data_IF_337686232377
#
_entry.id   IF_337686232377
#
_cell.length_a   1.000
_cell.length_b   1.000
_cell.length_c   1.000
_cell.angle_alpha   90.00
_cell.angle_beta   90.00
_cell.angle_gamma   90.00
#
_symmetry.space_group_name_H-M   'P 1'
#
loop_
_entity.id
_entity.type
_entity.pdbx_description
1 polymer ?
#
# COMPACT_ATOMS: atom_id res chain seq x y z
N UNK A 1 10.76 -10.12 1.18
CA UNK A 1 9.01 -9.61 1.24
C UNK A 1 9.13 -8.18 0.61
N UNK A 2 8.35 -7.92 -0.24
CA UNK A 2 8.43 -6.00 -0.73
C UNK A 2 6.72 -5.58 -0.32
N UNK A 3 6.79 -4.33 -0.39
CA UNK A 3 5.68 -3.34 0.07
C UNK A 3 5.08 -3.61 -1.72
N UNK A 4 3.84 -4.63 -1.94
CA UNK A 4 3.63 -4.93 -2.96
C UNK A 4 2.08 -3.95 -3.40
N UNK A 5 1.63 -3.01 -4.51
CA UNK A 5 0.47 -2.66 -4.59
C UNK A 5 -0.38 -3.61 -5.53
N UNK A 6 -2.18 -3.21 -4.85
CA UNK A 6 -2.73 -4.45 -5.47
C UNK A 6 -2.91 -3.85 -6.94
N UNK A 7 -3.30 -2.09 -6.97
CA UNK A 7 -3.89 -0.99 -7.84
C UNK A 7 -2.12 -0.55 -8.19
N UNK A 8 -1.22 -1.06 -9.49
CA UNK A 8 -0.10 -0.33 -10.08
C UNK A 8 -0.27 0.86 -9.66
N UNK A 9 1.07 1.46 -8.91
CA UNK A 9 1.29 2.89 -9.42
C UNK A 9 1.21 3.47 -10.88
N UNK A 10 1.70 2.94 -12.19
CA UNK A 10 1.39 3.40 -12.84
C UNK A 10 -0.16 3.47 -13.27
N UNK A 11 -0.77 2.29 -13.14
CA UNK A 11 -2.10 1.66 -13.49
C UNK A 11 -3.32 3.07 -12.55
N UNK A 12 -2.68 3.56 -11.23
CA UNK A 12 -3.72 4.14 -10.42
C UNK A 12 -2.47 4.68 -9.51
N UNK A 13 -2.31 6.14 -10.20
CA UNK A 13 -1.08 6.55 -9.69
C UNK A 13 -1.53 7.33 -8.11
N UNK A 14 -3.23 7.77 -8.35
CA UNK A 14 -4.02 8.27 -7.13
C UNK A 14 -3.54 7.68 -6.16
N UNK A 15 -3.17 6.30 -6.28
CA UNK A 15 -3.51 5.29 -5.02
C UNK A 15 -2.11 4.92 -4.95
N UNK A 16 -1.11 6.15 -5.01
CA UNK A 16 0.43 5.10 -4.71
C UNK A 16 0.70 5.37 -3.40
N UNK A 17 0.46 6.34 -2.49
CA UNK A 17 0.34 6.18 -1.11
C UNK A 17 -0.76 5.89 -0.23
N UNK A 18 -2.15 5.29 -0.88
CA UNK A 18 -3.00 5.01 0.02
C UNK A 18 -2.48 3.63 0.66
N UNK A 19 -2.63 3.61 2.17
CA UNK A 19 -2.41 2.14 2.91
C UNK A 19 -2.90 1.21 2.50
N UNK A 20 -4.36 1.21 2.14
CA UNK A 20 -5.36 0.09 1.70
C UNK A 20 -4.98 -0.72 0.71
N UNK A 21 -3.84 -0.04 -0.44
CA UNK A 21 -3.46 -0.26 -1.62
C UNK A 21 -1.91 -1.04 -1.41
N UNK A 22 -1.40 -0.80 -0.14
CA UNK A 22 -0.23 -1.15 -0.34
C UNK A 22 0.22 -2.62 0.69
N UNK A 23 0.78 -3.86 0.55
CA UNK A 23 0.83 -4.76 1.61
C UNK A 23 1.99 -5.21 1.85
N UNK A 24 2.47 -6.08 2.61
CA UNK A 24 3.54 -7.09 2.61
C UNK A 24 3.13 -8.54 1.90
N UNK A 25 4.08 -8.21 0.61
CA UNK A 25 4.22 -9.18 -0.17
C UNK A 25 5.17 -10.15 -0.43
N UNK A 26 4.83 -11.63 -0.96
CA UNK A 26 5.91 -12.32 -1.42
C UNK A 26 6.62 -11.96 -2.86
N UNK A 27 8.44 -12.27 -2.95
CA UNK A 27 8.98 -11.68 -3.98
C UNK A 27 8.75 -12.13 -5.32
N UNK A 28 8.22 -13.35 -5.54
CA UNK A 28 7.62 -13.55 -6.45
C UNK A 28 6.52 -13.39 -6.83
N UNK A 29 5.66 -13.48 -5.93
CA UNK A 29 4.36 -12.61 -6.49
C UNK A 29 3.93 -11.53 -6.44
N UNK A 30 5.13 -10.46 -6.16
CA UNK A 30 5.30 -9.68 -6.79
C UNK A 30 5.75 -8.97 -7.87
N UNK A 31 6.84 -9.62 -7.78
CA UNK A 31 7.74 -8.93 -8.78
C UNK A 31 7.82 -10.15 -10.56
N UNK A 32 7.25 -11.24 -10.24
CA UNK A 32 7.40 -12.34 -11.09
C UNK A 32 5.59 -13.12 -11.76
N UNK A 33 4.85 -12.43 -10.82
CA UNK A 33 2.92 -13.17 -10.88
C UNK A 33 2.67 -11.47 -11.18
N UNK A 34 3.14 -10.70 -11.83
CA UNK A 34 2.25 -9.79 -11.86
C UNK A 34 1.59 -9.21 -10.64
N UNK A 35 2.09 -8.90 -9.53
CA UNK A 35 1.17 -8.77 -8.22
C UNK A 35 0.25 -10.19 -8.09
N UNK A 36 0.44 -10.74 -8.48
CA UNK A 36 -0.72 -11.99 -8.06
C UNK A 36 -2.25 -11.76 -8.08
N UNK A 37 -2.77 -10.28 -8.46
CA UNK A 37 -3.49 -9.65 -7.86
C UNK A 37 -5.19 -10.85 -8.12
N UNK A 38 -5.11 -11.82 -8.33
CA UNK A 38 -6.70 -12.79 -8.04
C UNK A 38 -6.28 -13.26 -6.60
N UNK A 39 -5.62 -13.65 -6.38
CA UNK A 39 -5.20 -14.52 -4.77
C UNK A 39 -5.10 -13.05 -3.70
N UNK A 40 -4.10 -11.72 -4.07
CA UNK A 40 -4.52 -10.54 -3.51
C UNK A 40 -5.82 -9.93 -3.24
N UNK A 41 -6.77 -9.94 -4.55
CA UNK A 41 -8.10 -9.68 -3.67
C UNK A 41 -9.29 -9.93 -3.40
N UNK A 42 -8.71 -11.48 -3.10
CA UNK A 42 -9.32 -12.46 -2.37
C UNK A 42 -8.58 -11.83 -0.63
N UNK A 43 -8.14 -12.22 -0.58
CA UNK A 43 -7.31 -11.70 0.59
C UNK A 43 -7.25 -10.27 1.28
N UNK A 44 -7.69 -8.97 0.31
CA UNK A 44 -7.54 -7.17 0.56
C UNK A 44 -9.42 -7.57 1.16
N UNK A 45 -10.40 -8.79 0.28
CA UNK A 45 -11.59 -8.23 0.81
C UNK A 45 -11.59 -8.71 2.11
N UNK A 46 -10.93 -9.90 2.84
CA UNK A 46 -11.16 -10.14 3.84
C UNK A 46 -10.20 -9.43 5.23
N UNK A 47 -9.29 -8.81 4.23
CA UNK A 47 -8.55 -7.61 4.97
C UNK A 47 -9.22 -6.69 5.36
N UNK A 48 -9.59 -5.77 4.73
CA UNK A 48 -10.33 -4.87 4.64
C UNK A 48 -12.14 -4.38 4.07
N UNK A 49 -12.87 -5.66 3.84
CA UNK A 49 -14.02 -5.50 3.30
C UNK A 49 -14.54 -5.41 2.06
N UNK A 50 -15.32 -6.16 1.42
CA UNK A 50 -15.69 -5.61 0.23
C UNK A 50 -16.06 -4.00 -0.40
N UNK A 51 -16.68 -3.73 0.27
CA UNK A 51 -16.96 -2.05 0.19
C UNK A 51 -15.57 -1.25 0.20
N UNK A 52 -14.41 -1.39 0.54
CA UNK A 52 -13.51 -0.55 0.59
C UNK A 52 -12.51 -1.08 -0.99
N UNK A 53 -12.59 -2.63 -0.96
CA UNK A 53 -12.06 -3.03 -2.16
C UNK A 53 -12.80 -2.33 -3.56
N UNK A 54 -14.05 -2.23 -3.13
CA UNK A 54 -14.47 -2.05 -4.23
C UNK A 54 -14.74 -0.03 -4.58
N UNK A 55 -14.38 0.72 -3.55
CA UNK A 55 -13.89 1.68 -3.76
C UNK A 55 -12.26 2.02 -4.42
N UNK A 56 -11.46 0.91 -3.78
CA UNK A 56 -9.85 1.01 -4.66
C UNK A 56 -9.84 0.70 -6.12
N UNK A 57 -10.81 -0.35 -6.61
CA UNK A 57 -11.16 -0.45 -8.07
C UNK A 57 -11.98 0.50 -8.82
N UNK A 58 -12.67 1.32 -7.76
CA UNK A 58 -13.75 2.26 -8.58
C UNK A 58 -12.78 4.10 -8.70
N UNK A 59 -12.15 3.99 -8.16
CA UNK A 59 -11.76 5.17 -7.51
C UNK A 59 -10.45 5.63 -9.25
N UNK A 60 -11.10 6.64 -10.23
CA UNK A 60 -10.04 6.72 -11.08
C UNK A 60 -9.73 8.19 -11.56
N UNK A 61 -9.71 8.73 -10.16
CA UNK A 61 -9.29 10.19 -9.83
C UNK A 61 -7.82 10.46 -10.40
N UNK A 62 -7.94 11.99 -10.88
CA UNK A 62 -6.52 12.22 -11.33
C UNK A 62 -5.87 12.91 -10.41
N UNK A 63 -4.69 12.18 -9.63
CA UNK A 63 -3.89 12.93 -8.66
C UNK A 63 -2.08 12.72 -9.20
N UNK A 64 -1.71 14.28 -8.94
CA UNK A 64 -0.18 14.14 -9.27
C UNK A 64 0.45 14.67 -8.32
N UNK A 65 1.09 13.57 -7.79
CA UNK A 65 1.69 13.73 -6.38
C UNK A 65 2.63 15.01 -6.45
N UNK A 66 3.02 15.99 -5.99
CA UNK A 66 3.79 17.19 -5.73
C UNK A 66 5.19 16.78 -4.91
N UNK A 67 6.51 17.16 -5.46
CA UNK A 67 7.25 17.11 -4.34
C UNK A 67 7.54 17.21 -2.98
N UNK A 68 6.66 18.04 -2.80
CA UNK A 68 6.40 18.63 -1.08
C UNK A 68 5.60 17.40 -0.71
N UNK A 69 4.41 17.03 -1.28
CA UNK A 69 3.69 16.19 -0.30
C UNK A 69 4.37 14.95 -0.35
N UNK A 70 5.13 14.28 -1.54
CA UNK A 70 6.01 13.68 -0.97
C UNK A 70 6.89 13.55 -0.26
N UNK A 71 7.42 15.01 0.13
CA UNK A 71 8.47 14.90 1.60
C UNK A 71 7.74 14.92 2.43
N UNK A 72 5.97 15.58 2.53
CA UNK A 72 5.49 14.95 3.68
C UNK A 72 5.33 14.06 3.96
N UNK A 73 4.63 12.65 3.23
CA UNK A 73 4.56 11.29 3.20
C UNK A 73 5.69 10.60 3.99
N UNK A 74 6.95 11.61 3.17
CA UNK A 74 8.27 10.02 3.50
C UNK A 74 8.42 10.80 4.59
N UNK A 75 8.41 11.50 5.48
CA UNK A 75 8.39 12.02 6.77
C UNK A 75 7.70 11.72 7.47
N UNK A 76 6.68 11.49 7.55
CA UNK A 76 5.26 10.95 8.18
C UNK A 76 5.80 9.37 8.22
N UNK A 77 6.15 8.56 7.47
CA UNK A 77 6.60 7.23 7.57
C UNK A 77 7.66 6.78 8.05
N UNK A 78 8.62 7.86 8.12
CA UNK A 78 9.86 7.81 8.70
C UNK A 78 9.73 8.17 10.25
N UNK A 79 8.58 9.09 11.04
CA UNK A 79 8.16 8.53 12.05
C UNK A 79 7.61 7.96 12.93
N UNK A 80 6.77 7.31 11.98
CA UNK A 80 5.52 6.19 12.30
C UNK A 80 6.76 4.96 12.15
N UNK A 81 7.95 4.99 11.41
CA UNK A 81 8.73 3.74 11.72
C UNK A 81 9.71 4.05 12.75
N UNK A 82 10.11 5.17 13.74
CA UNK A 82 10.56 4.94 14.44
C UNK A 82 9.65 4.89 15.59
N UNK A 83 8.49 5.36 15.98
CA UNK A 83 7.81 4.95 17.34
C UNK A 83 7.80 3.47 17.17
N UNK A 84 7.46 3.04 15.89
CA UNK A 84 7.74 0.86 15.82
C UNK A 84 8.55 0.68 16.35
N UNK A 85 9.71 1.07 16.32
CA UNK A 85 10.95 0.27 16.80
C UNK A 85 10.81 0.72 18.02
N UNK A 86 10.94 1.63 18.95
CA UNK A 86 10.40 1.94 19.97
C UNK A 86 9.85 1.21 20.95
N UNK A 87 8.57 1.03 20.46
CA UNK A 87 7.66 -0.10 20.66
C UNK A 87 8.08 -1.30 20.86
N UNK A 88 9.16 -1.59 20.17
CA UNK A 88 9.03 -3.05 20.13
C UNK A 88 10.76 -3.48 21.07
N UNK A 89 11.65 -2.30 21.42
CA UNK A 89 12.38 -2.29 22.10
C UNK A 89 11.58 -1.94 23.43
N UNK A 90 10.54 -1.70 23.91
CA UNK A 90 10.38 -1.48 25.17
C UNK A 90 9.44 -2.94 25.70
N UNK A 91 9.19 -3.53 24.77
CA UNK A 91 8.55 -4.68 24.93
C UNK A 91 8.92 -6.09 24.74
N UNK A 92 10.49 -5.66 24.90
CA UNK A 92 11.54 -6.91 24.50
C UNK A 92 12.27 -6.79 25.87
#
# INVERSE_FOLDING_TARGET
WDAGHYRTTAAAPQLRFDERNIHKQCVVCNQHKSGNLVPYRVELINRIGQEAVDEIESNHNRHRWTVEECRTIKAEYQQKLKKLRNSRSEAA
#
